data_IF_099842828382
#
_entry.id   IF_099842828382
#
_cell.length_a   1.000
_cell.length_b   1.000
_cell.length_c   1.000
_cell.angle_alpha   90.00
_cell.angle_beta   90.00
_cell.angle_gamma   90.00
#
_symmetry.space_group_name_H-M   'P 1'
#
loop_
_entity.id
_entity.type
_entity.pdbx_description
1 polymer ?
#
# COMPACT_ATOMS: atom_id res chain seq x y z
N UNK A 1 5.88 -13.46 -47.69
CA UNK A 1 4.79 -13.79 -46.20
C UNK A 1 4.94 -13.46 -45.62
N UNK A 2 4.91 -12.57 -44.58
CA UNK A 2 5.23 -11.88 -43.32
C UNK A 2 4.43 -12.69 -41.85
N UNK A 3 5.41 -13.44 -41.01
CA UNK A 3 4.94 -14.14 -40.21
C UNK A 3 4.51 -12.79 -38.72
N UNK A 4 3.56 -12.90 -38.41
CA UNK A 4 2.96 -11.77 -37.27
C UNK A 4 3.46 -12.33 -35.98
N UNK A 5 4.49 -12.00 -35.36
CA UNK A 5 5.09 -12.31 -33.77
C UNK A 5 4.64 -11.41 -32.59
N UNK A 6 3.60 -12.14 -32.19
CA UNK A 6 2.86 -11.52 -30.88
C UNK A 6 3.75 -11.59 -29.65
N UNK A 7 4.55 -10.40 -29.03
CA UNK A 7 5.23 -10.19 -28.28
C UNK A 7 4.41 -10.83 -26.75
N UNK A 8 5.15 -11.26 -25.63
CA UNK A 8 4.31 -11.34 -24.20
C UNK A 8 4.50 -10.18 -23.83
N UNK A 9 3.53 -9.41 -23.31
CA UNK A 9 3.40 -8.16 -22.26
C UNK A 9 4.23 -8.27 -21.21
N UNK A 10 4.83 -8.12 -21.23
CA UNK A 10 5.53 -7.18 -19.45
C UNK A 10 4.39 -7.17 -18.62
N UNK A 11 4.51 -7.91 -17.27
CA UNK A 11 3.58 -8.30 -16.38
C UNK A 11 4.28 -6.51 -15.11
N UNK A 12 3.39 -5.98 -15.20
CA UNK A 12 3.07 -4.53 -14.30
C UNK A 12 3.33 -5.17 -12.99
N UNK A 13 4.39 -4.73 -12.11
CA UNK A 13 4.53 -4.45 -10.71
C UNK A 13 3.67 -3.68 -10.36
N UNK A 14 2.96 -3.99 -9.13
CA UNK A 14 2.20 -2.80 -8.47
C UNK A 14 3.15 -1.77 -7.88
N UNK A 15 3.69 -0.59 -7.75
CA UNK A 15 3.96 0.14 -7.36
C UNK A 15 4.05 0.35 -6.11
N UNK A 16 2.85 -0.05 -5.35
CA UNK A 16 2.94 0.05 -3.72
C UNK A 16 2.43 -1.37 -3.09
N UNK A 17 2.10 -2.15 -4.01
CA UNK A 17 1.43 -4.17 -3.82
C UNK A 17 2.23 -5.18 -3.77
N UNK A 18 3.59 -4.73 -4.06
CA UNK A 18 4.32 -5.97 -3.99
C UNK A 18 4.38 -6.82 -2.72
N UNK A 19 4.85 -8.04 -2.61
CA UNK A 19 4.97 -8.85 -1.29
C UNK A 19 6.05 -8.64 -0.15
N UNK A 20 6.89 -7.49 -0.63
CA UNK A 20 7.69 -7.10 0.57
C UNK A 20 7.55 -5.49 0.48
N UNK A 21 6.40 -4.59 -0.58
CA UNK A 21 6.78 -3.73 0.26
C UNK A 21 6.40 -2.78 1.35
N UNK A 22 5.86 -3.89 2.01
CA UNK A 22 5.54 -3.59 3.71
C UNK A 22 6.79 -3.21 4.59
N UNK A 23 7.32 -4.76 4.27
CA UNK A 23 8.56 -4.69 4.88
C UNK A 23 9.62 -3.77 5.48
N UNK A 24 9.56 -2.38 5.02
CA UNK A 24 10.33 -1.45 5.51
C UNK A 24 9.93 -0.47 5.99
N UNK A 25 8.65 -0.35 6.26
CA UNK A 25 7.62 0.57 6.29
C UNK A 25 7.53 0.83 7.72
N UNK A 26 7.55 1.92 8.78
CA UNK A 26 7.33 2.12 10.04
C UNK A 26 5.90 1.59 10.99
N UNK A 27 6.71 1.01 12.22
CA UNK A 27 5.26 0.43 12.49
C UNK A 27 4.89 1.60 13.68
N UNK A 28 3.43 1.67 13.30
CA UNK A 28 2.78 2.54 14.91
C UNK A 28 1.59 1.59 15.42
N UNK A 29 1.48 1.97 16.67
CA UNK A 29 0.41 2.23 17.61
C UNK A 29 -0.89 2.64 16.99
N UNK A 30 -1.35 2.19 15.99
CA UNK A 30 -2.75 2.44 15.55
C UNK A 30 -4.08 1.01 15.87
N UNK A 31 -4.85 1.58 16.26
CA UNK A 31 -6.07 0.43 16.57
C UNK A 31 -6.92 -0.02 14.84
N UNK A 32 -6.88 -0.81 14.66
CA UNK A 32 -7.30 -1.35 13.48
C UNK A 32 -8.96 -0.86 13.43
N UNK A 33 -9.53 -0.29 12.32
CA UNK A 33 -10.80 -0.07 12.38
C UNK A 33 -11.70 -1.16 12.39
N UNK A 34 -10.96 -2.24 11.88
CA UNK A 34 -11.82 -3.61 11.86
C UNK A 34 -11.97 -4.22 13.34
N UNK A 35 -13.09 -4.16 14.25
CA UNK A 35 -13.63 -4.47 15.38
C UNK A 35 -12.99 -6.03 15.14
N UNK A 36 -13.08 -6.49 14.25
CA UNK A 36 -12.97 -8.60 13.92
C UNK A 36 -11.04 -8.32 14.53
N UNK A 37 -10.63 -7.56 14.23
CA UNK A 37 -9.12 -7.79 14.73
C UNK A 37 -8.17 -7.43 16.15
N UNK A 38 -8.96 -6.48 16.35
CA UNK A 38 -8.73 -5.60 17.52
C UNK A 38 -7.40 -5.36 17.77
N UNK A 39 -6.27 -5.49 16.61
CA UNK A 39 -4.80 -5.28 16.69
C UNK A 39 -4.50 -3.83 17.09
N UNK A 40 -4.08 -3.42 17.48
CA UNK A 40 -3.10 -2.25 18.22
C UNK A 40 -1.81 -2.00 17.15
N UNK A 41 -1.20 -2.84 16.20
CA UNK A 41 -0.19 -2.33 15.46
C UNK A 41 -0.23 -2.07 13.48
N UNK A 42 -0.11 -1.56 13.49
CA UNK A 42 -0.40 -1.08 11.95
C UNK A 42 1.10 -0.56 11.19
N UNK A 43 1.69 -0.91 10.13
CA UNK A 43 2.76 -0.21 9.26
C UNK A 43 1.71 0.90 9.07
N UNK A 44 2.51 2.18 8.62
CA UNK A 44 2.02 3.33 8.64
C UNK A 44 3.42 4.15 7.33
N UNK A 45 2.73 4.83 6.49
CA UNK A 45 3.67 5.21 5.64
C UNK A 45 2.72 6.93 5.19
N UNK A 46 3.52 8.08 5.18
CA UNK A 46 2.69 9.11 4.63
C UNK A 46 3.10 9.64 2.54
N UNK A 47 2.02 9.29 2.57
CA UNK A 47 2.89 9.70 0.82
C UNK A 47 1.85 10.85 0.56
N UNK A 48 2.79 11.76 -0.58
CA UNK A 48 2.19 12.99 -1.08
C UNK A 48 1.34 12.67 -2.48
N UNK A 49 0.30 12.34 -2.55
CA UNK A 49 -0.25 11.26 -3.50
C UNK A 49 -1.25 12.65 -4.48
N UNK A 50 -1.14 14.33 -3.77
CA UNK A 50 -1.65 15.51 -4.58
C UNK A 50 -0.92 16.33 -4.62
N UNK A 51 -1.10 17.83 -5.48
CA UNK A 51 -0.26 18.92 -5.19
C UNK A 51 0.16 19.34 -3.63
N UNK A 52 1.65 19.84 -3.57
CA UNK A 52 2.48 19.99 -2.48
C UNK A 52 1.68 21.15 -1.75
N UNK A 53 0.54 21.38 -1.83
CA UNK A 53 -0.26 22.66 -1.46
C UNK A 53 -1.34 21.83 -0.55
N UNK A 54 -1.50 20.43 -0.82
CA UNK A 54 -2.22 19.79 0.00
C UNK A 54 -1.45 18.90 1.14
N UNK A 55 -2.31 19.18 2.31
CA UNK A 55 -1.23 17.62 3.84
C UNK A 55 -1.07 16.43 3.14
N UNK A 56 -0.18 15.82 3.40
CA UNK A 56 0.38 14.62 3.37
C UNK A 56 -0.43 13.56 3.48
N UNK A 57 -1.17 12.44 2.95
CA UNK A 57 -2.10 12.36 3.36
C UNK A 57 -1.49 10.64 3.83
N UNK A 58 -1.60 9.91 5.44
CA UNK A 58 -0.98 9.15 6.07
C UNK A 58 -1.79 7.52 5.37
N UNK A 59 -1.27 6.67 5.06
CA UNK A 59 -1.50 5.41 4.82
C UNK A 59 -1.00 4.51 5.60
N UNK A 60 -2.38 4.04 6.42
CA UNK A 60 -1.88 2.27 7.64
C UNK A 60 -2.42 1.10 6.79
N UNK A 61 -1.82 0.01 6.95
CA UNK A 61 -1.89 -1.30 7.27
C UNK A 61 -2.13 -2.23 8.07
N UNK A 62 -2.86 -2.86 8.39
CA UNK A 62 -2.75 -3.68 9.86
C UNK A 62 -1.73 -5.02 9.75
N UNK A 63 -1.02 -5.01 10.47
CA UNK A 63 -0.12 -6.38 10.83
C UNK A 63 -0.40 -7.43 10.42
N UNK A 64 -2.01 -7.60 11.33
CA UNK A 64 -2.47 -9.13 11.16
C UNK A 64 -3.71 -9.18 10.14
N UNK A 65 -4.49 -8.23 9.77
CA UNK A 65 -5.57 -8.53 8.89
C UNK A 65 -5.19 -8.03 7.33
N UNK A 66 -4.14 -7.63 7.08
CA UNK A 66 -3.66 -6.73 5.94
C UNK A 66 -4.50 -5.85 5.53
N UNK A 67 -5.63 -5.20 6.16
CA UNK A 67 -6.58 -4.10 5.92
C UNK A 67 -5.79 -2.96 5.66
N UNK A 68 -6.21 -2.43 4.73
CA UNK A 68 -5.45 -0.90 4.27
C UNK A 68 -6.80 0.26 5.07
N UNK A 69 -6.30 1.67 5.48
CA UNK A 69 -7.15 2.70 5.42
C UNK A 69 -5.82 3.81 5.02
N UNK A 70 -6.62 4.97 4.86
CA UNK A 70 -6.00 6.01 4.72
C UNK A 70 -6.58 7.19 5.85
N UNK A 71 -5.79 8.04 6.57
CA UNK A 71 -6.19 9.06 7.53
C UNK A 71 -5.52 10.15 6.39
N UNK A 72 -6.53 11.60 6.76
CA UNK A 72 -6.29 12.81 5.89
C UNK A 72 -6.47 13.74 6.89
#
# INVERSE_FOLDING_TARGET
MFERKYLASKQVDDVLGGAGSWDNVDQTTAQCPREVCGNDRAYFFQLQIRSADEPMTTFYKCTKCAHQWREN
#
